data_IF_186455590339
#
_entry.id   IF_186455590339
#
_cell.length_a   1.000
_cell.length_b   1.000
_cell.length_c   1.000
_cell.angle_alpha   90.00
_cell.angle_beta   90.00
_cell.angle_gamma   90.00
#
_symmetry.space_group_name_H-M   'P 1'
#
loop_
_entity.id
_entity.type
_entity.pdbx_description
1 polymer ?
#
# COMPACT_ATOMS: atom_id res chain seq x y z
N UNK A 1 -8.21 -0.61 14.40
CA UNK A 1 -8.48 0.20 13.88
C UNK A 1 -9.06 -0.11 12.46
N UNK A 2 -9.07 0.84 11.97
CA UNK A 2 -10.22 0.80 10.76
C UNK A 2 -9.35 1.99 9.32
N UNK A 3 -9.73 1.15 8.21
CA UNK A 3 -9.36 2.26 6.63
C UNK A 3 -10.36 2.73 6.68
N UNK A 4 -9.88 4.36 6.73
CA UNK A 4 -11.17 5.60 6.40
C UNK A 4 -10.95 6.06 4.58
N UNK A 5 -9.96 6.25 4.38
CA UNK A 5 -10.00 6.23 2.98
C UNK A 5 -8.27 5.96 1.99
N UNK A 6 -8.74 5.74 1.00
CA UNK A 6 -7.82 5.25 0.08
C UNK A 6 -7.77 6.38 -1.15
N UNK A 7 -6.54 7.14 -0.87
CA UNK A 7 -6.62 8.04 -2.68
C UNK A 7 -5.35 7.19 -3.37
N UNK A 8 -5.81 7.66 -4.45
CA UNK A 8 -4.95 7.35 -5.52
C UNK A 8 -4.21 8.78 -6.38
N UNK A 9 -3.29 8.52 -6.74
CA UNK A 9 -3.42 9.90 -7.86
C UNK A 9 -1.99 9.10 -8.66
N UNK A 10 -2.15 9.38 -10.30
CA UNK A 10 -1.27 9.52 -11.39
C UNK A 10 -0.41 10.19 -11.46
N UNK A 11 0.75 10.10 -11.40
CA UNK A 11 1.65 11.56 -11.32
C UNK A 11 3.00 11.18 -11.98
N UNK A 12 3.10 11.84 -12.98
CA UNK A 12 4.07 11.92 -14.21
C UNK A 12 5.30 12.08 -13.67
N UNK A 13 5.99 11.12 -14.29
CA UNK A 13 7.63 10.98 -13.80
C UNK A 13 8.61 10.89 -14.88
N UNK A 14 9.61 11.62 -14.58
CA UNK A 14 10.71 11.31 -15.84
C UNK A 14 11.86 10.19 -15.70
N UNK A 15 12.29 9.54 -16.85
CA UNK A 15 12.93 9.20 -16.89
C UNK A 15 15.10 9.84 -16.71
N UNK A 16 14.55 10.99 -16.62
CA UNK A 16 15.72 11.94 -16.95
C UNK A 16 16.15 12.72 -15.07
N UNK A 17 17.36 12.78 -14.63
CA UNK A 17 17.56 13.52 -13.78
C UNK A 17 17.14 15.13 -13.82
N UNK A 18 17.31 15.09 -15.41
CA UNK A 18 16.24 17.17 -15.31
C UNK A 18 15.27 17.29 -15.08
N UNK A 19 14.41 17.93 -14.20
CA UNK A 19 13.08 17.96 -14.19
C UNK A 19 12.25 18.76 -15.27
N UNK A 20 12.52 19.66 -16.19
CA UNK A 20 12.75 20.24 -17.16
C UNK A 20 12.28 19.42 -18.74
N UNK A 21 12.70 18.33 -18.89
CA UNK A 21 12.85 16.91 -19.81
C UNK A 21 11.14 16.70 -19.40
N UNK A 22 10.16 16.56 -20.69
CA UNK A 22 8.94 15.88 -20.76
C UNK A 22 9.24 14.77 -19.85
N UNK A 23 8.21 14.10 -19.34
CA UNK A 23 7.89 12.62 -18.77
C UNK A 23 7.90 11.41 -20.24
N UNK A 24 7.67 11.75 -21.29
CA UNK A 24 7.65 10.98 -22.42
C UNK A 24 6.50 10.22 -22.26
N UNK A 25 5.48 10.78 -21.52
CA UNK A 25 4.25 10.10 -21.03
C UNK A 25 4.35 8.92 -19.88
N UNK A 26 5.56 8.91 -19.74
CA UNK A 26 6.06 7.90 -18.51
C UNK A 26 4.98 8.38 -17.01
N UNK A 27 4.28 7.69 -16.56
CA UNK A 27 3.31 8.11 -14.91
C UNK A 27 3.51 7.09 -14.26
N UNK A 28 3.22 6.88 -12.95
CA UNK A 28 3.17 6.12 -11.55
C UNK A 28 1.65 6.63 -10.77
N UNK A 29 1.19 5.65 -10.20
CA UNK A 29 0.25 5.68 -9.06
C UNK A 29 1.18 6.11 -7.32
N UNK A 30 0.58 6.95 -7.19
CA UNK A 30 1.03 7.29 -5.51
C UNK A 30 -0.11 7.00 -4.80
N UNK A 31 -0.71 6.45 -3.70
CA UNK A 31 -1.54 5.99 -2.76
C UNK A 31 -1.35 6.35 -1.81
N UNK A 32 -2.01 6.69 -1.05
CA UNK A 32 -2.35 7.30 0.71
C UNK A 32 -3.08 6.05 1.22
N UNK A 33 -3.17 5.42 2.06
CA UNK A 33 -3.97 5.09 3.44
C UNK A 33 -3.89 5.35 4.49
N UNK A 34 -4.91 5.88 4.45
CA UNK A 34 -5.56 6.51 5.77
C UNK A 34 -5.93 5.74 6.66
N UNK A 35 -5.65 5.79 8.28
CA UNK A 35 -6.87 5.30 9.04
C UNK A 35 -6.73 5.75 10.00
N UNK A 36 -7.74 5.30 11.35
CA UNK A 36 -8.68 6.07 12.35
C UNK A 36 -7.59 6.24 13.48
N UNK A 37 -6.22 5.75 13.13
CA UNK A 37 -5.68 6.02 14.56
C UNK A 37 -4.93 7.33 14.08
N UNK A 38 -5.24 8.06 15.24
CA UNK A 38 -4.39 9.13 15.57
C UNK A 38 -2.89 8.93 16.49
N UNK A 39 -1.85 9.48 15.85
CA UNK A 39 -0.91 10.02 16.51
C UNK A 39 0.17 11.04 16.07
N UNK A 40 0.41 11.91 17.30
CA UNK A 40 0.87 13.50 16.81
C UNK A 40 -0.25 14.15 16.52
N UNK A 41 -1.46 14.29 16.67
CA UNK A 41 -2.35 14.65 16.59
C UNK A 41 -2.40 14.56 14.95
N UNK A 42 -2.22 13.46 13.90
CA UNK A 42 -2.87 13.06 12.65
C UNK A 42 -3.30 11.83 12.70
N UNK A 43 -4.17 11.59 11.62
CA UNK A 43 -4.46 10.02 11.19
C UNK A 43 -3.13 9.73 10.53
N UNK A 44 -2.76 8.45 11.38
CA UNK A 44 -1.51 7.62 10.41
C UNK A 44 -2.30 7.06 9.03
N UNK A 45 -1.54 7.71 8.29
CA UNK A 45 -1.41 7.44 6.91
C UNK A 45 0.23 6.90 6.35
N UNK A 46 -0.30 6.14 5.92
CA UNK A 46 0.71 5.33 4.96
C UNK A 46 0.87 5.69 3.78
N UNK A 47 1.86 5.34 3.00
CA UNK A 47 2.50 5.43 1.39
C UNK A 47 2.59 4.88 0.88
N UNK A 48 2.76 4.53 -0.57
CA UNK A 48 3.03 4.03 -1.82
C UNK A 48 3.23 4.34 -2.84
N UNK A 49 4.26 3.85 -3.67
CA UNK A 49 4.26 4.02 -5.19
C UNK A 49 4.46 3.05 -6.25
N UNK A 50 4.24 3.13 -7.15
CA UNK A 50 4.75 1.94 -7.89
C UNK A 50 5.83 2.77 -8.55
N UNK A 51 6.79 1.02 -9.12
CA UNK A 51 7.90 1.46 -9.37
C UNK A 51 7.78 2.13 -11.06
N UNK A 52 9.11 2.45 -11.65
CA UNK A 52 9.17 3.29 -13.21
C UNK A 52 8.87 1.94 -13.77
N UNK A 53 8.16 2.25 -15.01
CA UNK A 53 8.32 1.36 -16.67
C UNK A 53 7.01 0.79 -16.69
N UNK A 54 6.01 0.96 -15.86
CA UNK A 54 4.99 0.00 -15.74
C UNK A 54 3.77 0.44 -15.62
N UNK A 55 3.77 1.83 -15.56
CA UNK A 55 2.57 2.86 -15.79
C UNK A 55 1.30 3.12 -14.28
N UNK A 56 1.32 4.24 -14.45
CA UNK A 56 -0.20 4.74 -13.30
C UNK A 56 -1.35 3.57 -13.49
N UNK A 57 -1.35 2.62 -12.31
CA UNK A 57 -2.73 2.24 -12.52
C UNK A 57 -4.14 2.11 -11.34
N UNK A 58 -4.79 3.54 -11.66
CA UNK A 58 -5.47 4.12 -11.27
C UNK A 58 -6.87 3.51 -11.15
N UNK A 59 -7.03 2.66 -12.31
CA UNK A 59 -8.11 2.07 -12.49
C UNK A 59 -8.33 1.07 -11.99
N UNK A 60 -7.40 -0.17 -12.33
CA UNK A 60 -7.28 -1.34 -11.26
C UNK A 60 -7.04 -0.65 -9.71
N UNK A 61 -6.57 0.37 -8.94
CA UNK A 61 -6.73 0.05 -7.78
C UNK A 61 -8.18 0.98 -7.44
N UNK A 62 -8.85 2.36 -8.29
CA UNK A 62 -9.90 2.25 -7.41
C UNK A 62 -11.10 1.66 -8.10
N UNK A 63 -11.01 1.17 -8.78
CA UNK A 63 -12.28 0.01 -9.48
C UNK A 63 -12.23 -1.58 -8.87
N UNK A 64 -11.35 -1.64 -8.42
CA UNK A 64 -11.03 -3.43 -7.77
C UNK A 64 -10.79 -3.66 -6.31
N UNK A 65 -9.17 -3.10 -6.53
CA UNK A 65 -8.29 -3.41 -5.38
C UNK A 65 -9.12 -2.58 -3.83
N UNK A 66 -8.78 -0.96 -4.00
CA UNK A 66 -9.04 -0.13 -2.86
C UNK A 66 -10.24 -0.42 -2.27
N UNK A 67 -11.76 -0.60 -3.04
CA UNK A 67 -13.51 -1.16 -3.08
C UNK A 67 -13.10 -2.16 -2.22
N UNK A 68 -12.42 -3.62 -2.20
CA UNK A 68 -12.40 -4.51 -1.25
C UNK A 68 -12.04 -4.35 0.27
N UNK A 69 -10.93 -3.55 0.34
CA UNK A 69 -9.94 -3.09 1.12
C UNK A 69 -11.32 -2.21 2.18
N UNK A 70 -11.95 -1.20 1.53
CA UNK A 70 -12.59 -0.34 1.80
C UNK A 70 -13.93 -1.18 2.52
N UNK A 71 -14.33 -1.76 2.11
CA UNK A 71 -15.53 -2.93 2.30
C UNK A 71 -15.22 -3.81 3.58
N UNK A 72 -14.19 -4.52 3.67
CA UNK A 72 -13.88 -5.07 4.69
C UNK A 72 -13.99 -4.84 5.97
N UNK A 73 -14.72 -5.86 7.00
CA UNK A 73 -14.94 -5.44 8.25
C UNK A 73 -13.36 -5.31 9.27
N UNK A 74 -13.58 -4.56 10.33
CA UNK A 74 -12.18 -3.84 10.90
C UNK A 74 -11.63 -5.55 11.29
N UNK A 75 -12.57 -6.04 11.50
CA UNK A 75 -12.21 -7.85 11.97
C UNK A 75 -11.51 -8.90 11.12
N UNK A 76 -11.46 -8.74 9.77
CA UNK A 76 -10.59 -9.16 8.73
C UNK A 76 -9.84 -8.35 8.22
N UNK A 77 -9.04 -6.79 8.70
CA UNK A 77 -8.40 -6.11 8.50
C UNK A 77 -7.43 -6.12 9.38
N UNK A 78 -7.40 -6.43 10.61
CA UNK A 78 -7.19 -6.67 11.82
C UNK A 78 -5.95 -7.79 12.52
N UNK A 79 -5.09 -7.10 12.68
CA UNK A 79 -4.15 -8.56 13.87
C UNK A 79 -4.86 -9.28 14.60
N UNK A 80 -4.06 -10.22 15.36
CA UNK A 80 -4.83 -10.54 16.58
C UNK A 80 -4.95 -10.30 17.61
N UNK A 81 -4.23 -9.20 17.50
CA UNK A 81 -4.53 -8.11 18.59
C UNK A 81 -5.60 -6.93 18.63
N UNK A 82 -6.00 -6.96 17.16
CA UNK A 82 -6.65 -6.06 17.12
C UNK A 82 -6.99 -4.00 17.14
N UNK A 83 -4.97 -4.35 17.32
CA UNK A 83 -4.60 -2.76 17.73
C UNK A 83 -3.86 -2.47 16.39
N UNK A 84 -3.77 -3.36 15.04
CA UNK A 84 -2.97 -3.15 14.26
C UNK A 84 -3.24 -3.64 12.97
N UNK A 85 -3.37 -2.96 11.61
CA UNK A 85 -3.57 -3.88 10.32
C UNK A 85 -2.33 -5.18 10.36
N UNK A 86 -2.80 -6.31 9.49
CA UNK A 86 -2.34 -7.53 9.62
C UNK A 86 -2.24 -7.04 7.68
N UNK A 87 -0.87 -6.87 7.36
CA UNK A 87 -0.35 -6.52 5.67
C UNK A 87 -1.01 -8.10 5.25
N UNK A 88 -0.76 -9.12 5.42
CA UNK A 88 -1.31 -10.88 5.37
C UNK A 88 -2.67 -11.00 4.86
N UNK A 89 -3.98 -10.38 5.91
CA UNK A 89 -4.88 -10.50 5.28
C UNK A 89 -5.69 -8.80 4.74
N UNK A 90 -4.68 -7.99 4.68
CA UNK A 90 -5.05 -7.14 3.65
C UNK A 90 -4.75 -8.00 1.78
N UNK A 91 -3.74 -8.10 1.65
CA UNK A 91 -2.84 -8.48 0.82
C UNK A 91 -4.37 -9.95 0.12
N UNK A 92 -4.97 -11.08 1.50
CA UNK A 92 -5.84 -11.76 1.31
C UNK A 92 -6.80 -11.19 0.83
N UNK A 93 -7.37 -9.84 1.42
CA UNK A 93 -8.71 -9.10 0.74
C UNK A 93 -8.33 -8.60 -0.40
N UNK A 94 -7.44 -8.14 -0.99
CA UNK A 94 -7.49 -7.32 -2.17
C UNK A 94 -7.71 -8.39 -2.94
N UNK A 95 -7.14 -9.44 -2.73
CA UNK A 95 -6.57 -11.04 -3.80
C UNK A 95 -7.67 -11.39 -4.44
N UNK A 96 -9.58 -11.41 -2.89
CA UNK A 96 -10.28 -12.07 -2.86
C UNK A 96 -11.05 -12.04 -4.52
N UNK A 97 -11.03 -13.57 -5.28
CA UNK A 97 -12.22 -13.34 -6.32
C UNK A 97 -11.05 -13.17 -7.71
N UNK A 98 -9.88 -12.77 -7.48
CA UNK A 98 -9.03 -12.85 -8.47
C UNK A 98 -8.64 -14.53 -9.13
N UNK A 99 -8.33 -14.52 -10.29
CA UNK A 99 -8.32 -15.89 -11.24
C UNK A 99 -6.73 -15.90 -11.01
N UNK A 100 -6.30 -17.15 -11.04
CA UNK A 100 -4.78 -17.40 -10.84
C UNK A 100 -4.19 -17.46 -12.56
N UNK A 101 -3.10 -16.23 -12.46
CA UNK A 101 -2.03 -16.40 -13.81
C UNK A 101 -2.33 -14.92 -13.80
N UNK A 102 -1.90 -14.71 -15.70
CA UNK A 102 -1.66 -12.95 -16.01
C UNK A 102 -1.54 -11.89 -15.03
N UNK A 103 0.00 -12.58 -14.84
CA UNK A 103 0.65 -11.47 -13.37
C UNK A 103 1.31 -10.16 -14.54
N UNK A 104 0.47 -9.06 -14.53
CA UNK A 104 0.83 -7.94 -15.34
C UNK A 104 0.51 -6.51 -14.64
N UNK A 105 -0.43 -6.30 -14.69
CA UNK A 105 -0.80 -4.99 -14.53
C UNK A 105 -1.27 -4.38 -12.87
N UNK A 106 -1.70 -5.78 -12.66
CA UNK A 106 -2.97 -5.44 -11.18
C UNK A 106 -1.38 -6.39 -10.32
N UNK A 107 -0.65 -6.57 -10.60
CA UNK A 107 0.88 -6.69 -9.45
C UNK A 107 1.49 -5.43 -9.33
N UNK A 108 0.97 -4.76 -10.07
CA UNK A 108 1.68 -2.94 -9.97
C UNK A 108 0.76 -2.61 -8.62
N UNK A 109 -0.66 -2.57 -9.40
CA UNK A 109 -1.82 -1.85 -8.47
C UNK A 109 -1.96 -2.60 -6.98
N UNK A 110 -1.76 -3.83 -6.83
CA UNK A 110 -1.90 -4.76 -5.38
C UNK A 110 -0.37 -4.09 -4.71
N UNK A 111 0.44 -4.37 -5.32
CA UNK A 111 2.19 -3.56 -4.81
C UNK A 111 1.92 -2.22 -3.88
N UNK A 112 1.08 -1.33 -4.88
CA UNK A 112 1.43 -0.09 -4.52
C UNK A 112 1.08 0.62 -3.48
N UNK A 113 -0.78 -0.55 -2.93
CA UNK A 113 -1.37 -0.68 -2.35
C UNK A 113 -1.00 -0.92 -0.92
N UNK A 114 0.06 -2.70 -1.22
CA UNK A 114 0.93 -3.17 -0.42
C UNK A 114 1.62 -2.21 0.39
N UNK A 115 2.80 -1.67 -0.48
CA UNK A 115 3.43 -0.91 0.55
C UNK A 115 2.84 0.13 1.17
N UNK A 116 1.73 0.89 0.75
CA UNK A 116 0.49 1.83 2.18
C UNK A 116 0.46 0.77 3.34
N UNK A 117 0.46 -0.12 3.23
CA UNK A 117 -0.79 -0.67 4.18
C UNK A 117 1.13 -1.17 5.25
N UNK A 118 1.84 -1.83 4.38
CA UNK A 118 3.30 -2.00 5.41
C UNK A 118 3.59 -0.68 6.31
N UNK A 119 3.60 0.11 5.76
CA UNK A 119 4.09 1.56 5.76
C UNK A 119 2.75 1.93 6.97
N UNK A 120 1.69 1.67 7.23
CA UNK A 120 0.54 2.11 7.84
C UNK A 120 1.29 1.29 9.50
N UNK A 121 1.41 -0.75 8.68
CA UNK A 121 1.29 -1.03 10.28
C UNK A 121 2.51 -1.13 11.11
N UNK A 122 3.71 -0.49 10.58
CA UNK A 122 5.19 -0.17 10.80
C UNK A 122 4.84 1.11 11.40
N UNK A 123 4.37 2.01 11.27
CA UNK A 123 3.66 3.23 11.95
C UNK A 123 2.76 3.20 13.01
N UNK A 124 1.77 2.44 12.77
CA UNK A 124 1.39 1.93 13.72
C UNK A 124 1.95 1.48 15.43
N UNK A 125 3.08 0.24 14.83
CA UNK A 125 3.88 -0.46 15.80
C UNK A 125 4.84 0.76 15.89
N UNK A 126 4.78 2.17 15.57
CA UNK A 126 6.13 2.63 16.25
C UNK A 126 7.41 1.93 15.92
N UNK A 127 7.76 1.29 14.50
CA UNK A 127 9.10 0.72 14.04
C UNK A 127 9.54 1.17 13.04
N UNK A 128 10.76 1.29 12.33
CA UNK A 128 11.32 1.19 11.27
C UNK A 128 10.84 -0.06 10.30
N UNK A 129 10.09 0.03 9.46
CA UNK A 129 9.61 -0.95 8.53
C UNK A 129 10.63 -1.85 8.68
N UNK A 130 11.62 -2.41 8.35
CA UNK A 130 12.78 -3.00 8.24
C UNK A 130 12.48 -3.81 9.31
N UNK A 131 12.92 -3.41 10.92
CA UNK A 131 12.29 -4.15 11.94
C UNK A 131 10.94 -4.76 11.82
N UNK A 132 9.48 -3.93 11.48
CA UNK A 132 8.28 -5.01 11.98
C UNK A 132 8.30 -5.86 11.00
N UNK A 133 8.85 -5.73 9.55
CA UNK A 133 9.27 -7.22 8.54
C UNK A 133 9.54 -8.26 9.39
N UNK A 134 11.14 -7.81 9.72
CA UNK A 134 11.53 -8.75 10.77
C UNK A 134 10.64 -9.84 11.78
N UNK A 135 9.95 -9.11 12.45
CA UNK A 135 9.29 -9.61 13.93
C UNK A 135 7.83 -10.05 13.04
N UNK A 136 7.28 -9.25 12.03
CA UNK A 136 6.04 -10.47 11.29
C UNK A 136 6.37 -11.27 10.19
N UNK A 137 7.56 -11.60 10.26
CA UNK A 137 8.37 -13.01 9.12
C UNK A 137 9.19 -13.51 10.05
N UNK A 138 9.22 -13.58 11.14
CA UNK A 138 10.06 -14.45 12.09
C UNK A 138 11.35 -14.16 11.75
N UNK A 139 11.93 -13.57 10.97
CA UNK A 139 13.24 -13.28 10.67
C UNK A 139 14.09 -12.44 11.36
N UNK A 140 15.46 -12.26 11.69
CA UNK A 140 16.07 -11.82 12.58
C UNK A 140 16.37 -10.17 11.35
N UNK A 141 15.86 -8.88 12.28
CA UNK A 141 16.21 -8.10 11.39
C UNK A 141 17.81 -7.64 10.83
N UNK A 142 18.13 -7.77 9.70
CA UNK A 142 19.45 -7.20 9.61
C UNK A 142 19.52 -5.85 9.01
N UNK A 143 20.38 -4.80 9.77
CA UNK A 143 20.81 -3.66 9.85
C UNK A 143 21.65 -3.89 8.37
N UNK A 144 21.33 -2.99 7.62
CA UNK A 144 21.93 -2.39 6.33
C UNK A 144 23.29 -1.91 6.72
#
# INVERSE_FOLDING_TARGET
MRITDILERTVPISRYSERSMPSGGLDTSAVAVVTDVIKDGAPITGYGFSSIGRYGQAGLINERFAPRLMAAADTELGNEGGDNIDPFRAWTCMMSGEKPGGHGERCVAVGTLDMAIWDVAAKIAGLPLYRFIGEATGTAPRPG
#
